data_IF_124236007784
#
_entry.id   IF_124236007784
#
_cell.length_a   1.000
_cell.length_b   1.000
_cell.length_c   1.000
_cell.angle_alpha   90.00
_cell.angle_beta   90.00
_cell.angle_gamma   90.00
#
_symmetry.space_group_name_H-M   'P 1'
#
loop_
_entity.id
_entity.type
_entity.pdbx_description
1 polymer ?
#
# COMPACT_ATOMS: atom_id res chain seq x y z
N UNK A 1 16.68 28.14 -28.87
CA UNK A 1 15.35 28.31 -28.39
C UNK A 1 15.01 26.89 -27.63
N UNK A 2 15.60 26.25 -26.31
CA UNK A 2 15.40 25.00 -26.13
C UNK A 2 15.89 24.38 -24.59
N UNK A 3 16.34 25.44 -23.41
CA UNK A 3 17.26 25.22 -22.81
C UNK A 3 16.00 26.37 -21.30
N UNK A 4 15.57 26.49 -21.80
CA UNK A 4 14.83 27.32 -20.71
C UNK A 4 13.86 26.96 -19.89
N UNK A 5 13.38 25.71 -19.95
CA UNK A 5 11.98 25.15 -19.73
C UNK A 5 12.53 23.81 -18.88
N UNK A 6 13.31 23.16 -19.22
CA UNK A 6 13.45 22.04 -18.02
C UNK A 6 13.71 22.68 -16.74
N UNK A 7 14.67 23.56 -16.58
CA UNK A 7 15.33 24.53 -15.35
C UNK A 7 13.93 24.94 -14.50
N UNK A 8 13.46 25.57 -15.56
CA UNK A 8 11.52 26.31 -14.94
C UNK A 8 11.29 25.15 -14.36
N UNK A 9 10.32 24.30 -14.68
CA UNK A 9 10.09 22.97 -13.94
C UNK A 9 10.43 22.39 -13.03
N UNK A 10 11.73 22.57 -12.82
CA UNK A 10 12.18 22.05 -11.64
C UNK A 10 12.57 22.86 -10.49
N UNK A 11 12.14 23.88 -10.63
CA UNK A 11 11.90 25.16 -9.38
C UNK A 11 10.85 25.20 -8.88
N UNK A 12 9.81 24.70 -10.62
CA UNK A 12 8.43 24.59 -9.83
C UNK A 12 7.97 23.60 -9.35
N UNK A 13 8.83 22.22 -9.32
CA UNK A 13 8.49 21.31 -8.43
C UNK A 13 9.13 21.02 -7.55
N UNK A 14 10.56 21.85 -6.92
CA UNK A 14 11.10 22.06 -5.73
C UNK A 14 10.07 22.80 -4.75
N UNK A 15 9.38 23.98 -5.31
CA UNK A 15 8.33 24.66 -4.63
C UNK A 15 7.09 24.14 -4.25
N UNK A 16 6.29 23.38 -5.17
CA UNK A 16 5.73 22.41 -5.10
C UNK A 16 5.63 21.67 -3.84
N UNK A 17 6.98 20.90 -3.71
CA UNK A 17 6.88 20.26 -2.61
C UNK A 17 7.10 21.20 -1.42
N UNK A 18 7.63 21.82 -1.63
CA UNK A 18 8.02 22.87 -0.13
C UNK A 18 6.97 23.53 0.24
N UNK A 19 6.15 23.42 -0.28
CA UNK A 19 4.56 24.20 0.06
C UNK A 19 3.98 23.22 0.38
N UNK A 20 3.69 22.14 -0.14
CA UNK A 20 2.41 20.99 -0.18
C UNK A 20 3.57 19.61 0.78
N UNK A 21 4.69 19.82 1.05
CA UNK A 21 5.75 18.78 1.74
C UNK A 21 6.02 17.96 0.92
N UNK A 22 7.09 17.51 1.47
CA UNK A 22 7.89 15.79 0.76
C UNK A 22 7.02 14.34 1.18
N UNK A 23 5.72 14.52 1.96
CA UNK A 23 5.07 13.72 1.93
C UNK A 23 3.89 13.30 1.36
N UNK A 24 3.11 14.86 1.12
CA UNK A 24 1.82 15.02 0.64
C UNK A 24 1.73 14.54 -0.67
N UNK A 25 2.68 15.11 -1.31
CA UNK A 25 2.71 15.16 -2.98
C UNK A 25 2.97 14.07 -3.55
N UNK A 26 3.85 12.64 -2.97
CA UNK A 26 3.59 11.40 -3.51
C UNK A 26 2.46 11.03 -2.79
N UNK A 27 1.89 11.16 -1.71
CA UNK A 27 0.56 10.70 -1.12
C UNK A 27 -0.32 10.69 -2.09
N UNK A 28 -0.67 12.08 -2.32
CA UNK A 28 -1.76 12.44 -3.01
C UNK A 28 -1.73 11.92 -4.50
N UNK A 29 -0.20 11.82 -5.43
CA UNK A 29 0.28 11.59 -6.25
C UNK A 29 -0.03 10.22 -6.38
N UNK A 30 -0.36 9.28 -5.71
CA UNK A 30 -0.38 7.64 -5.28
C UNK A 30 -1.82 7.34 -5.33
N UNK A 31 -2.41 8.16 -5.20
CA UNK A 31 -4.50 8.53 -4.30
C UNK A 31 -4.59 8.53 -6.02
N UNK A 32 -4.17 9.15 -6.81
CA UNK A 32 -4.97 10.21 -8.27
C UNK A 32 -4.59 9.26 -9.26
N UNK A 33 -3.43 8.82 -9.12
CA UNK A 33 -2.83 7.48 -9.91
C UNK A 33 -2.86 6.25 -9.88
N UNK A 34 -3.80 6.34 -8.69
CA UNK A 34 -4.57 4.68 -8.95
C UNK A 34 -6.34 4.81 -9.38
N UNK A 35 -6.68 5.92 -8.89
CA UNK A 35 -8.17 6.37 -9.56
C UNK A 35 -7.88 6.98 -11.21
N UNK A 36 -7.03 7.47 -11.50
CA UNK A 36 -6.59 7.72 -13.04
C UNK A 36 -6.36 6.07 -13.58
N UNK A 37 -5.85 5.00 -13.18
CA UNK A 37 -5.31 4.16 -13.54
C UNK A 37 -6.78 3.39 -13.73
N UNK A 38 -7.77 3.65 -13.25
CA UNK A 38 -8.55 2.79 -13.24
C UNK A 38 -9.56 3.41 -14.78
N UNK A 39 -9.65 4.59 -14.68
CA UNK A 39 -10.47 5.60 -15.75
C UNK A 39 -9.44 5.01 -16.99
N UNK A 40 -7.84 5.12 -17.23
CA UNK A 40 -7.49 4.86 -18.52
C UNK A 40 -7.43 3.62 -18.82
N UNK A 41 -7.78 2.25 -18.09
CA UNK A 41 -8.13 1.00 -18.12
C UNK A 41 -9.81 1.43 -18.94
N UNK A 42 -10.86 1.65 -18.23
CA UNK A 42 -12.01 2.00 -18.74
C UNK A 42 -11.90 2.26 -20.02
N UNK A 43 -11.07 3.77 -20.45
CA UNK A 43 -11.10 4.40 -21.89
C UNK A 43 -10.63 3.72 -22.62
N UNK A 44 -9.50 2.48 -22.11
CA UNK A 44 -8.72 2.05 -23.09
C UNK A 44 -9.61 1.07 -23.72
N UNK A 45 -10.72 0.42 -22.72
CA UNK A 45 -11.42 -0.35 -23.04
C UNK A 45 -12.34 0.08 -24.33
N UNK A 46 -12.97 1.21 -24.42
CA UNK A 46 -14.01 1.63 -24.76
C UNK A 46 -13.37 2.19 -26.16
N UNK A 47 -12.12 2.67 -26.09
CA UNK A 47 -11.16 2.68 -27.69
C UNK A 47 -10.59 1.46 -28.21
N UNK A 48 -10.52 0.33 -27.53
CA UNK A 48 -9.89 -0.56 -28.25
C UNK A 48 -10.65 -1.38 -28.62
N UNK A 49 -12.42 -1.17 -28.79
CA UNK A 49 -13.34 -2.38 -28.99
C UNK A 49 -13.67 -0.81 -30.35
N UNK A 50 -12.59 0.22 -31.07
CA UNK A 50 -12.95 0.49 -32.05
C UNK A 50 -11.62 0.34 -33.21
N UNK A 51 -10.54 -0.52 -32.49
CA UNK A 51 -9.52 -0.69 -33.45
C UNK A 51 -8.77 -1.98 -32.34
N UNK A 52 -9.00 -3.01 -33.02
CA UNK A 52 -8.63 -4.33 -32.93
C UNK A 52 -6.79 -4.55 -32.64
N UNK A 53 -6.23 -4.66 -31.35
CA UNK A 53 -5.35 -5.58 -31.07
C UNK A 53 -4.15 -5.05 -31.30
N UNK A 54 -3.62 -4.15 -29.76
CA UNK A 54 -2.07 -4.09 -30.18
C UNK A 54 -1.45 -3.90 -28.37
N UNK A 55 -0.57 -4.36 -28.22
CA UNK A 55 0.17 -3.59 -26.92
C UNK A 55 -0.04 -4.34 -25.58
N UNK A 56 -0.35 -6.02 -24.91
CA UNK A 56 0.00 -5.69 -23.97
C UNK A 56 1.59 -5.55 -23.69
N UNK A 57 1.44 -4.18 -22.46
CA UNK A 57 2.63 -3.99 -22.04
C UNK A 57 2.32 -4.22 -20.31
N UNK A 58 2.85 -4.76 -19.89
CA UNK A 58 3.69 -4.78 -18.64
C UNK A 58 2.60 -4.70 -16.89
N UNK A 59 2.24 -5.92 -16.72
CA UNK A 59 2.00 -6.69 -15.57
C UNK A 59 3.12 -6.69 -14.86
N UNK A 60 3.93 -5.11 -14.28
CA UNK A 60 4.23 -5.25 -13.01
C UNK A 60 3.76 -4.63 -12.17
N UNK A 61 3.54 -5.39 -10.91
CA UNK A 61 3.17 -4.76 -9.41
C UNK A 61 4.69 -4.18 -8.84
N UNK A 62 4.64 -3.32 -9.31
CA UNK A 62 6.05 -2.19 -8.41
C UNK A 62 4.85 -1.86 -7.14
N UNK A 63 5.17 -2.31 -5.69
CA UNK A 63 5.91 -2.53 -4.86
C UNK A 63 4.86 -1.64 -4.16
N UNK A 64 3.67 -1.50 -3.08
CA UNK A 64 3.45 -1.19 -2.49
C UNK A 64 3.37 -2.21 -1.34
N UNK A 65 4.63 -2.53 -0.38
CA UNK A 65 4.83 -3.47 0.42
C UNK A 65 3.89 -2.71 1.49
N UNK A 66 3.11 -3.06 2.18
CA UNK A 66 2.96 -3.39 4.01
C UNK A 66 3.91 -3.92 4.29
N UNK A 67 5.11 -3.03 5.45
CA UNK A 67 5.66 -3.78 5.34
C UNK A 67 5.33 -4.73 7.18
N UNK A 68 4.85 -5.83 6.38
CA UNK A 68 5.23 -6.83 7.16
C UNK A 68 6.77 -7.24 7.25
N UNK A 69 6.75 -7.25 8.55
CA UNK A 69 7.89 -7.56 9.32
C UNK A 69 7.63 -9.05 9.19
N UNK A 70 7.26 -10.36 9.18
CA UNK A 70 7.39 -11.64 9.75
C UNK A 70 9.02 -11.60 9.75
N UNK A 71 9.70 -12.24 10.71
CA UNK A 71 10.67 -13.75 10.94
C UNK A 71 10.69 -12.97 12.63
N UNK A 72 10.58 -14.05 13.58
CA UNK A 72 11.11 -14.18 14.54
C UNK A 72 10.55 -15.37 15.44
N UNK A 73 9.95 -16.74 14.78
CA UNK A 73 9.99 -17.61 15.60
C UNK A 73 11.53 -18.18 16.42
N UNK A 74 11.55 -19.28 17.27
CA UNK A 74 10.19 -19.53 17.89
C UNK A 74 9.97 -20.08 19.08
N UNK A 75 8.86 -21.18 19.80
CA UNK A 75 9.17 -22.17 20.74
C UNK A 75 9.70 -21.50 21.89
N UNK A 76 8.75 -20.43 23.18
CA UNK A 76 9.29 -21.00 24.28
C UNK A 76 7.98 -21.16 25.32
N UNK A 77 7.91 -22.14 25.58
CA UNK A 77 6.67 -22.00 26.69
C UNK A 77 5.28 -21.99 26.79
N UNK A 78 4.48 -23.23 26.36
CA UNK A 78 3.71 -23.88 26.58
C UNK A 78 4.06 -24.45 27.82
N UNK A 79 3.50 -23.64 29.18
CA UNK A 79 3.45 -24.50 30.62
C UNK A 79 2.57 -23.65 30.95
N UNK A 80 2.01 -23.61 31.81
CA UNK A 80 0.64 -23.61 32.85
C UNK A 80 0.00 -22.25 32.56
N UNK A 81 -0.89 -21.56 33.46
CA UNK A 81 -1.46 -22.39 34.26
C UNK A 81 -3.48 -23.10 33.85
N UNK A 82 -3.27 -24.59 33.90
CA UNK A 82 -4.51 -25.06 34.40
C UNK A 82 -4.63 -25.75 35.77
N UNK A 83 -4.40 -24.11 36.73
CA UNK A 83 -5.13 -23.73 38.14
C UNK A 83 -6.08 -23.51 38.29
N UNK A 84 -6.19 -22.40 37.35
CA UNK A 84 -7.48 -21.50 37.80
C UNK A 84 -9.03 -22.81 37.45
N UNK A 85 -9.12 -23.76 37.36
CA UNK A 85 -10.12 -24.58 36.52
C UNK A 85 -9.92 -25.61 37.56
N UNK A 86 -8.91 -26.06 38.45
CA UNK A 86 -9.34 -27.32 39.44
C UNK A 86 -9.10 -26.44 40.83
N UNK A 87 -9.34 -25.30 40.98
CA UNK A 87 -9.75 -24.72 42.55
C UNK A 87 -11.10 -24.59 42.67
N UNK A 88 -11.81 -24.23 41.32
CA UNK A 88 -13.15 -23.95 41.13
C UNK A 88 -13.77 -25.24 41.59
N UNK A 89 -13.48 -26.37 41.03
CA UNK A 89 -14.35 -27.78 41.57
C UNK A 89 -13.98 -28.12 43.30
N UNK A 90 -13.41 -27.69 43.70
CA UNK A 90 -12.97 -28.10 45.16
C UNK A 90 -14.07 -27.18 45.94
N UNK A 91 -14.32 -26.26 45.76
CA UNK A 91 -14.94 -25.31 46.12
C UNK A 91 -16.73 -25.85 45.92
N UNK A 92 -17.23 -26.33 45.48
CA UNK A 92 -18.67 -26.74 44.83
C UNK A 92 -18.75 -28.34 45.81
N UNK A 93 -17.93 -28.58 46.30
CA UNK A 93 -18.41 -30.12 46.76
C UNK A 93 -17.81 -29.96 48.01
N UNK A 94 -18.04 -28.90 48.91
CA UNK A 94 -18.23 -28.58 50.57
C UNK A 94 -19.13 -27.52 51.26
N UNK A 95 -20.30 -27.42 50.58
CA UNK A 95 -21.75 -27.21 50.95
C UNK A 95 -22.52 -27.56 51.32
#
# INVERSE_FOLDING_TARGET
MGTWSVWHWVVVLIVLVLLFGSKRLPDAARGLGRSLRILKSEVRQMNAEGESDSSADEHKPAGSAPAQKPVAEPAAISAAPQQQANEQASHAATA
#
